data_IF_713353352085
#
_entry.id   IF_713353352085
#
_cell.length_a   1.000
_cell.length_b   1.000
_cell.length_c   1.000
_cell.angle_alpha   90.00
_cell.angle_beta   90.00
_cell.angle_gamma   90.00
#
_symmetry.space_group_name_H-M   'P 1'
#
loop_
_entity.id
_entity.type
_entity.pdbx_description
1 polymer ?
#
# COMPACT_ATOMS: atom_id res chain seq x y z
N UNK A 1 -18.14 57.20 13.56
CA UNK A 1 -18.74 57.85 12.46
C UNK A 1 -18.51 57.05 11.24
N UNK A 2 -19.13 55.98 10.58
CA UNK A 2 -18.47 55.83 9.44
C UNK A 2 -19.64 56.35 8.12
N UNK A 3 -19.11 56.97 7.73
CA UNK A 3 -19.57 57.65 6.12
C UNK A 3 -19.79 56.51 5.46
N UNK A 4 -20.64 55.99 4.98
CA UNK A 4 -21.14 54.93 3.65
C UNK A 4 -21.03 56.12 2.87
N UNK A 5 -20.25 55.13 1.64
CA UNK A 5 -20.36 55.34 0.64
C UNK A 5 -20.24 54.13 -0.47
N UNK A 6 -21.54 54.26 -1.14
CA UNK A 6 -22.39 52.65 -1.33
C UNK A 6 -21.52 53.09 -2.94
N UNK A 7 -20.70 52.15 -2.88
CA UNK A 7 -20.09 51.31 -4.47
C UNK A 7 -19.76 49.68 -3.98
N UNK A 8 -21.08 49.32 -5.21
CA UNK A 8 -21.06 47.59 -5.26
C UNK A 8 -20.02 46.84 -6.05
N UNK A 9 -19.26 46.45 -5.00
CA UNK A 9 -18.07 45.67 -5.05
C UNK A 9 -18.44 44.27 -4.45
N UNK A 10 -18.89 43.61 -4.94
CA UNK A 10 -18.55 42.03 -3.93
C UNK A 10 -17.41 41.46 -4.27
N UNK A 11 -16.63 41.95 -3.41
CA UNK A 11 -15.57 41.40 -3.13
C UNK A 11 -15.29 40.25 -1.74
N UNK A 12 -15.70 39.56 -2.77
CA UNK A 12 -15.90 37.82 -2.03
C UNK A 12 -14.27 37.79 -1.51
N UNK A 13 -13.83 38.19 0.06
CA UNK A 13 -12.59 37.95 -0.13
C UNK A 13 -12.60 36.71 0.43
N UNK A 14 -12.92 35.30 -0.53
CA UNK A 14 -12.82 33.64 -0.24
C UNK A 14 -11.15 33.76 0.41
N UNK A 15 -11.18 33.64 1.88
CA UNK A 15 -10.52 32.74 3.05
C UNK A 15 -10.30 31.55 1.90
N UNK A 16 -9.13 30.96 1.16
CA UNK A 16 -8.43 30.48 0.83
C UNK A 16 -7.41 30.13 2.10
N UNK A 17 -8.39 29.58 3.09
CA UNK A 17 -7.33 28.60 3.66
C UNK A 17 -6.50 27.84 2.96
N UNK A 18 -5.65 27.96 2.10
CA UNK A 18 -4.44 26.88 1.88
C UNK A 18 -4.01 25.75 2.91
N UNK A 19 -5.48 25.28 3.25
CA UNK A 19 -4.84 23.89 4.39
C UNK A 19 -4.13 23.24 3.20
N UNK A 20 -3.41 22.89 3.61
CA UNK A 20 -2.54 21.26 3.30
C UNK A 20 -2.84 20.15 3.50
N UNK A 21 -3.16 19.53 3.14
CA UNK A 21 -3.72 18.08 3.23
C UNK A 21 -2.33 17.27 4.16
N UNK A 22 -2.71 16.68 5.06
CA UNK A 22 -1.58 15.75 5.33
C UNK A 22 -1.48 14.64 5.05
N UNK A 23 -0.58 14.66 4.74
CA UNK A 23 -0.28 13.32 4.13
C UNK A 23 -0.92 11.52 4.73
N UNK A 24 -1.39 11.55 5.69
CA UNK A 24 -2.09 10.46 6.65
C UNK A 24 -3.69 10.98 5.88
N UNK A 25 -4.02 11.96 5.38
CA UNK A 25 -5.24 11.92 5.16
C UNK A 25 -5.54 11.75 3.84
N UNK A 26 -4.37 12.47 2.62
CA UNK A 26 -3.94 11.59 1.08
C UNK A 26 -3.74 9.85 1.64
N UNK A 27 -3.52 9.09 2.16
CA UNK A 27 -3.01 8.23 2.53
C UNK A 27 -4.45 7.14 2.94
N UNK A 28 -5.37 8.11 3.67
CA UNK A 28 -6.47 7.30 3.64
C UNK A 28 -7.61 7.11 2.83
N UNK A 29 -7.70 8.34 1.62
CA UNK A 29 -8.53 8.21 0.69
C UNK A 29 -7.84 7.55 -0.13
N UNK A 30 -6.33 7.22 -0.54
CA UNK A 30 -5.50 6.44 -1.60
C UNK A 30 -6.05 5.03 -1.20
N UNK A 31 -6.07 4.30 0.34
CA UNK A 31 -7.02 3.30 1.16
C UNK A 31 -8.29 3.06 0.26
N UNK A 32 -9.14 4.12 0.12
CA UNK A 32 -10.64 4.18 0.03
C UNK A 32 -10.72 3.74 -0.98
N UNK A 33 -9.79 4.40 -2.34
CA UNK A 33 -9.60 3.98 -3.76
C UNK A 33 -8.72 2.58 -4.25
N UNK A 34 -8.42 2.31 -3.05
CA UNK A 34 -7.64 0.89 -3.41
C UNK A 34 -8.34 -0.41 -2.93
N UNK A 35 -9.10 -0.01 -1.74
CA UNK A 35 -10.33 -1.28 -1.27
C UNK A 35 -11.60 -1.35 -2.71
N UNK A 36 -11.69 0.03 -2.96
CA UNK A 36 -12.82 0.03 -4.05
C UNK A 36 -12.80 -0.58 -5.09
N UNK A 37 -11.84 -0.42 -5.46
CA UNK A 37 -10.84 -1.37 -6.61
C UNK A 37 -11.67 -2.87 -6.34
N UNK A 38 -10.90 -3.63 -5.58
CA UNK A 38 -11.21 -5.05 -5.12
C UNK A 38 -12.42 -5.17 -4.71
N UNK A 39 -13.67 -3.96 -3.98
CA UNK A 39 -14.76 -3.65 -4.42
C UNK A 39 -15.38 -4.64 -5.55
N UNK A 40 -15.53 -3.79 -6.42
CA UNK A 40 -15.66 -4.07 -8.28
C UNK A 40 -15.83 -5.24 -8.29
N UNK A 41 -15.08 -6.63 -7.86
CA UNK A 41 -14.71 -7.93 -7.79
C UNK A 41 -15.56 -8.82 -6.39
N UNK A 42 -16.15 -7.95 -6.04
CA UNK A 42 -16.85 -8.55 -4.91
C UNK A 42 -15.93 -8.67 -3.21
N UNK A 43 -14.85 -8.42 -3.82
CA UNK A 43 -13.92 -8.89 -2.16
C UNK A 43 -14.13 -7.84 -1.43
N UNK A 44 -13.69 -7.87 -0.74
CA UNK A 44 -13.11 -7.16 1.08
C UNK A 44 -11.87 -7.52 0.91
N UNK A 45 -11.19 -6.75 0.65
CA UNK A 45 -9.72 -6.62 0.56
C UNK A 45 -8.80 -6.55 2.21
N UNK A 46 -9.70 -5.34 2.26
CA UNK A 46 -9.30 -5.14 3.65
C UNK A 46 -9.35 -6.23 4.82
N UNK A 47 -10.53 -7.01 4.63
CA UNK A 47 -10.74 -8.71 5.90
C UNK A 47 -9.95 -9.29 5.19
N UNK A 48 -9.20 -9.57 4.04
CA UNK A 48 -8.54 -10.60 3.72
C UNK A 48 -7.29 -9.98 4.05
N UNK A 49 -7.19 -9.19 4.06
CA UNK A 49 -5.26 -8.57 4.42
C UNK A 49 -5.37 -8.52 6.20
N UNK A 50 -6.44 -7.71 6.91
CA UNK A 50 -6.49 -8.12 8.11
C UNK A 50 -6.44 -9.57 9.08
N UNK A 51 -7.20 -10.18 8.44
CA UNK A 51 -6.78 -11.67 8.85
C UNK A 51 -5.92 -12.45 8.18
N UNK A 52 -5.25 -12.53 7.44
CA UNK A 52 -3.93 -12.55 7.07
C UNK A 52 -2.94 -12.35 7.81
N UNK A 53 -3.01 -10.67 8.15
CA UNK A 53 -1.77 -10.44 9.61
C UNK A 53 -2.14 -11.10 10.56
N UNK A 54 -3.06 -11.49 11.35
CA UNK A 54 -3.40 -12.57 12.55
C UNK A 54 -2.85 -13.33 12.02
N UNK A 55 -2.87 -14.59 10.86
CA UNK A 55 -2.29 -15.26 10.65
C UNK A 55 -0.91 -15.54 10.77
N UNK A 56 -0.06 -14.61 9.82
CA UNK A 56 1.43 -14.04 10.52
C UNK A 56 1.87 -14.19 11.82
N UNK A 57 0.78 -13.56 12.82
CA UNK A 57 1.24 -13.16 13.92
C UNK A 57 1.35 -14.88 14.32
N UNK A 58 0.15 -15.42 14.37
CA UNK A 58 -0.13 -16.63 14.86
C UNK A 58 1.27 -17.90 14.43
N UNK A 59 1.50 -17.10 13.06
CA UNK A 59 2.38 -18.44 12.92
C UNK A 59 3.86 -18.01 13.13
N UNK A 60 3.96 -17.08 14.09
CA UNK A 60 5.31 -16.28 14.80
C UNK A 60 5.54 -15.87 13.58
N UNK A 61 5.54 -15.27 12.29
CA UNK A 61 6.36 -14.25 11.16
C UNK A 61 5.98 -13.40 11.37
N UNK A 62 5.35 -12.82 12.26
CA UNK A 62 4.97 -11.73 12.59
C UNK A 62 5.24 -11.03 14.44
N UNK A 63 5.15 -10.47 14.68
CA UNK A 63 5.60 -9.99 16.62
C UNK A 63 4.43 -9.56 16.73
N UNK A 64 3.81 -8.46 15.63
CA UNK A 64 2.49 -8.05 16.06
C UNK A 64 2.04 -6.80 15.28
N UNK A 65 1.05 -6.32 14.71
CA UNK A 65 0.76 -5.35 13.87
C UNK A 65 1.62 -3.63 13.57
N UNK A 66 2.90 -3.43 14.46
CA UNK A 66 3.70 -2.28 14.45
C UNK A 66 4.30 -2.24 12.94
N UNK A 67 4.98 -1.01 12.69
CA UNK A 67 5.77 -0.87 11.54
C UNK A 67 6.56 -1.84 11.80
N UNK A 68 7.39 -1.89 12.95
CA UNK A 68 8.95 -2.52 13.48
C UNK A 68 8.47 -3.91 13.21
N UNK A 69 7.56 -4.43 13.71
CA UNK A 69 6.97 -6.20 13.17
C UNK A 69 7.67 -6.47 11.21
N UNK A 70 6.51 -5.44 10.86
CA UNK A 70 6.46 -5.88 9.38
C UNK A 70 7.85 -5.50 9.14
N UNK A 71 8.50 -4.24 9.68
CA UNK A 71 9.89 -4.15 8.96
C UNK A 71 11.25 -5.04 9.01
N UNK A 72 10.90 -6.15 10.60
CA UNK A 72 11.69 -7.37 10.85
C UNK A 72 11.19 -8.18 9.69
N UNK A 73 10.10 -8.04 9.61
CA UNK A 73 9.54 -9.71 8.70
C UNK A 73 10.19 -9.56 7.03
N UNK A 74 10.46 -8.48 6.75
CA UNK A 74 11.06 -7.62 5.21
C UNK A 74 12.56 -7.50 5.50
N UNK A 75 13.50 -7.56 6.40
CA UNK A 75 14.71 -8.19 6.71
C UNK A 75 14.77 -9.17 6.48
N UNK A 76 13.81 -10.12 7.18
CA UNK A 76 13.86 -11.69 7.38
C UNK A 76 13.94 -12.36 5.87
N UNK A 77 12.95 -11.49 5.15
CA UNK A 77 12.28 -12.68 3.74
C UNK A 77 13.53 -12.10 2.79
N UNK A 78 14.19 -10.79 2.86
CA UNK A 78 15.50 -10.44 2.14
C UNK A 78 16.65 -11.18 2.42
N UNK A 79 16.09 -11.43 3.27
CA UNK A 79 17.88 -13.05 3.96
C UNK A 79 17.84 -14.27 3.53
N UNK A 80 16.09 -14.60 3.57
CA UNK A 80 15.81 -15.94 3.21
C UNK A 80 14.37 -15.71 2.60
N UNK A 81 14.57 -16.41 1.36
CA UNK A 81 13.74 -16.60 0.05
C UNK A 81 12.09 -16.54 0.09
N UNK A 82 12.34 -17.67 1.18
CA UNK A 82 10.64 -17.49 1.62
C UNK A 82 10.37 -17.47 3.05
N UNK A 83 9.07 -17.13 3.35
CA UNK A 83 8.12 -17.49 4.74
C UNK A 83 8.93 -18.70 5.60
N UNK A 84 9.09 -18.86 6.79
CA UNK A 84 9.62 -20.09 7.71
C UNK A 84 8.31 -20.78 7.60
N UNK A 85 8.18 -22.17 7.31
CA UNK A 85 7.34 -22.97 7.68
C UNK A 85 7.07 -23.07 9.13
N UNK A 86 5.87 -23.87 9.69
CA UNK A 86 4.75 -24.12 8.84
C UNK A 86 4.10 -23.26 8.32
N UNK A 87 3.78 -23.16 6.80
CA UNK A 87 2.66 -22.16 6.23
C UNK A 87 1.25 -22.56 6.46
N UNK A 88 0.34 -22.26 7.12
CA UNK A 88 -1.14 -23.17 7.26
C UNK A 88 -2.33 -22.64 6.80
N UNK A 89 -1.61 -20.96 5.94
CA UNK A 89 -2.86 -20.38 5.54
C UNK A 89 -3.07 -21.71 4.03
N UNK A 90 -4.43 -21.65 3.61
CA UNK A 90 -4.51 -22.88 2.60
C UNK A 90 -5.82 -21.91 1.13
N UNK A 91 -6.61 -20.77 2.10
CA UNK A 91 -7.67 -20.50 1.54
C UNK A 91 -7.43 -19.14 0.68
N UNK A 92 -6.24 -19.54 -0.24
CA UNK A 92 -6.05 -17.53 -0.96
C UNK A 92 -7.42 -17.57 -2.23
N UNK A 93 -7.63 -16.49 -2.03
CA UNK A 93 -8.20 -15.89 -2.90
C UNK A 93 -7.79 -15.72 -3.93
N UNK A 94 -8.31 -16.16 -5.76
CA UNK A 94 -7.58 -15.80 -6.66
C UNK A 94 -7.46 -14.64 -7.39
N UNK A 95 -8.63 -13.80 -7.29
CA UNK A 95 -8.29 -11.87 -7.37
C UNK A 95 -7.39 -11.61 -6.38
N UNK A 96 -7.03 -11.60 -5.28
CA UNK A 96 -5.92 -11.35 -4.44
C UNK A 96 -4.75 -11.42 -4.99
N UNK A 97 -4.46 -12.76 -5.69
CA UNK A 97 -3.31 -13.28 -5.68
C UNK A 97 -3.23 -12.06 -7.08
N UNK A 98 -4.09 -11.94 -8.61
CA UNK A 98 -3.29 -11.83 -9.51
C UNK A 98 -3.92 -10.57 -10.01
N UNK A 99 -5.16 -9.65 -9.27
CA UNK A 99 -5.28 -8.34 -10.26
C UNK A 99 -4.52 -7.64 -9.22
N UNK A 100 -3.97 -6.84 -9.62
CA UNK A 100 -3.25 -5.01 -9.43
C UNK A 100 -4.13 -4.19 -9.29
N UNK A 101 -4.21 -3.52 -8.02
CA UNK A 101 -5.00 -2.42 -8.06
C UNK A 101 -4.69 -1.54 -9.23
N UNK A 102 -5.20 -0.68 -10.35
CA UNK A 102 -5.38 0.13 -11.24
C UNK A 102 -6.09 1.49 -10.79
N UNK A 103 -5.76 2.50 -11.51
CA UNK A 103 -6.09 3.64 -11.12
C UNK A 103 -6.59 4.02 -9.79
N UNK A 104 -5.72 3.43 -8.79
CA UNK A 104 -5.55 4.09 -7.61
C UNK A 104 -5.72 5.69 -7.04
N UNK A 105 -4.66 6.00 -8.04
CA UNK A 105 -4.39 7.42 -8.23
C UNK A 105 -5.81 8.26 -8.45
N UNK A 106 -6.32 8.00 -9.95
CA UNK A 106 -6.83 8.74 -10.75
C UNK A 106 -8.76 8.53 -9.95
N UNK A 107 -9.01 7.35 -9.25
CA UNK A 107 -9.74 7.60 -8.39
C UNK A 107 -9.73 8.28 -6.85
N UNK A 108 -8.40 8.59 -6.71
CA UNK A 108 -7.91 10.11 -5.79
C UNK A 108 -8.82 11.42 -5.94
N UNK A 109 -8.14 11.10 -7.48
CA UNK A 109 -8.18 12.80 -7.98
C UNK A 109 -9.50 12.71 -8.76
N UNK A 110 -10.18 12.00 -9.00
CA UNK A 110 -12.08 11.93 -9.69
C UNK A 110 -13.09 12.02 -8.21
N UNK A 111 -12.63 11.18 -7.07
CA UNK A 111 -13.74 11.10 -6.01
C UNK A 111 -13.77 11.99 -5.35
N UNK A 112 -12.24 11.95 -5.02
CA UNK A 112 -11.90 12.72 -3.67
C UNK A 112 -11.20 14.65 -4.09
N UNK A 113 -11.26 14.84 -5.15
CA UNK A 113 -10.56 16.30 -6.11
C UNK A 113 -9.35 16.58 -5.30
N UNK A 114 -9.08 15.39 -5.11
CA UNK A 114 -7.60 15.29 -4.84
C UNK A 114 -5.74 16.16 -5.91
N UNK A 115 -5.77 16.85 -5.24
CA UNK A 115 -4.85 17.31 -6.11
C UNK A 115 -3.54 16.33 -6.62
N UNK A 116 -3.10 16.17 -7.79
CA UNK A 116 -2.23 15.32 -8.37
C UNK A 116 -0.77 15.49 -7.61
N UNK A 117 -0.24 16.44 -7.74
CA UNK A 117 1.10 17.17 -7.36
C UNK A 117 0.98 16.43 -5.65
N UNK A 118 -0.40 17.10 -5.00
CA UNK A 118 -0.13 16.39 -3.73
C UNK A 118 -0.18 15.21 -3.45
N UNK A 119 -0.20 14.10 -4.47
CA UNK A 119 -0.44 12.62 -3.91
C UNK A 119 0.80 12.43 -4.39
N UNK A 120 1.45 13.08 -5.68
CA UNK A 120 2.71 12.22 -6.32
C UNK A 120 4.25 12.96 -5.35
N UNK A 121 3.76 14.20 -4.32
CA UNK A 121 4.76 14.43 -3.69
C UNK A 121 4.71 13.50 -2.30
N UNK A 122 4.16 12.74 -2.27
CA UNK A 122 3.72 11.66 -0.82
C UNK A 122 4.88 10.86 -0.72
N UNK A 123 5.52 10.72 0.16
CA UNK A 123 7.03 9.74 0.31
C UNK A 123 6.68 8.29 -0.37
N UNK A 124 5.57 7.77 -0.35
CA UNK A 124 5.41 6.40 -0.97
C UNK A 124 5.14 6.52 -2.27
N UNK A 125 4.12 7.86 -2.85
CA UNK A 125 3.85 7.80 -4.29
C UNK A 125 5.81 7.82 -5.50
N UNK A 126 6.76 8.70 -4.20
CA UNK A 126 8.05 8.30 -4.79
C UNK A 126 8.88 6.98 -4.98
N UNK A 127 8.69 6.35 -3.71
CA UNK A 127 9.04 4.91 -4.20
C UNK A 127 8.25 3.98 -4.96
N UNK A 128 7.14 4.02 -5.16
CA UNK A 128 5.97 3.72 -6.10
C UNK A 128 6.44 4.22 -7.53
N UNK A 129 6.89 5.20 -7.65
CA UNK A 129 7.25 5.58 -9.20
C UNK A 129 9.10 5.25 -9.62
N UNK A 130 9.10 5.26 -8.99
CA UNK A 130 10.84 4.30 -8.77
C UNK A 130 10.90 2.56 -9.04
N UNK A 131 9.95 2.23 -8.47
CA UNK A 131 9.58 0.62 -8.51
C UNK A 131 8.98 0.53 -10.19
N UNK A 132 8.06 1.66 -10.82
CA UNK A 132 7.35 1.36 -11.72
C UNK A 132 8.59 1.18 -12.71
N UNK A 133 9.12 2.73 -12.51
CA UNK A 133 10.27 2.40 -13.67
C UNK A 133 11.09 1.93 -13.95
N UNK A 134 11.21 1.17 -12.28
CA UNK A 134 12.74 -0.18 -12.07
C UNK A 134 11.73 -1.90 -13.14
N UNK A 135 10.78 -1.93 -12.92
CA UNK A 135 10.00 -2.73 -13.68
C UNK A 135 10.11 -2.64 -14.85
N UNK A 136 9.66 -1.51 -15.82
CA UNK A 136 9.65 -1.24 -16.86
C UNK A 136 10.73 -1.09 -17.76
N UNK A 137 12.16 -0.77 -17.15
CA UNK A 137 13.36 -0.93 -17.79
C UNK A 137 14.39 -1.94 -17.51
N UNK A 138 13.72 -2.90 -16.44
CA UNK A 138 14.41 -4.44 -16.15
C UNK A 138 13.81 -5.26 -16.29
N UNK A 139 13.98 -6.99 -17.46
CA UNK A 139 13.49 -7.64 -17.79
C UNK A 139 13.05 -8.59 -16.57
N UNK A 140 13.53 -8.51 -15.18
CA UNK A 140 13.47 -9.38 -14.26
C UNK A 140 13.50 -8.66 -13.27
N UNK A 141 12.83 -8.10 -12.28
CA UNK A 141 12.86 -7.76 -10.91
C UNK A 141 12.85 -8.82 -9.79
N UNK A 142 14.02 -8.71 -8.86
CA UNK A 142 13.50 -9.27 -7.94
C UNK A 142 12.94 -9.01 -6.69
N UNK A 143 12.18 -10.17 -6.08
CA UNK A 143 11.42 -9.89 -5.16
C UNK A 143 12.04 -9.57 -4.06
N UNK A 144 13.90 -9.34 -3.60
CA UNK A 144 14.55 -8.86 -2.80
C UNK A 144 14.40 -7.07 -2.83
N UNK A 145 14.38 -6.48 -4.44
CA UNK A 145 14.53 -5.19 -4.73
C UNK A 145 13.45 -4.46 -3.51
N UNK A 146 12.05 -5.24 -3.62
CA UNK A 146 11.22 -4.45 -3.21
C UNK A 146 11.22 -4.53 -1.60
N UNK A 147 11.57 -5.70 -0.82
CA UNK A 147 11.81 -5.66 0.30
C UNK A 147 12.51 -4.47 0.69
N UNK A 148 14.00 -4.76 0.00
CA UNK A 148 14.69 -3.86 0.65
C UNK A 148 14.65 -1.98 0.50
N UNK A 149 13.87 -1.81 -0.46
CA UNK A 149 13.17 -0.59 -0.78
C UNK A 149 12.55 -0.38 0.55
N UNK A 150 11.37 -0.71 0.75
CA UNK A 150 10.72 -0.61 1.75
C UNK A 150 11.32 -0.42 3.25
N UNK A 151 11.94 -1.54 2.78
CA UNK A 151 12.87 -1.39 5.11
C UNK A 151 13.98 -0.46 4.88
N UNK A 152 14.68 0.06 3.30
CA UNK A 152 15.38 0.85 3.46
C UNK A 152 14.99 2.93 3.49
N UNK A 153 14.19 2.57 3.08
CA UNK A 153 13.00 3.89 3.00
C UNK A 153 11.98 4.16 3.96
N UNK A 154 11.74 2.92 4.08
CA UNK A 154 10.21 3.57 4.89
C UNK A 154 10.62 3.75 6.45
N UNK A 155 9.92 4.48 7.27
CA UNK A 155 10.04 4.50 8.64
C UNK A 155 9.00 3.41 9.35
N UNK A 156 8.80 2.99 10.86
CA UNK A 156 7.79 2.29 11.11
C UNK A 156 6.45 2.98 11.32
N UNK A 157 6.46 4.42 11.49
CA UNK A 157 5.00 4.78 11.26
C UNK A 157 4.30 4.51 10.15
N UNK A 158 5.26 5.31 8.96
CA UNK A 158 4.73 5.26 7.22
C UNK A 158 4.19 3.52 7.29
N UNK A 159 4.96 2.96 7.45
CA UNK A 159 4.66 1.28 7.64
C UNK A 159 3.26 1.02 8.16
N UNK A 160 2.84 1.72 9.08
CA UNK A 160 1.46 1.74 10.06
C UNK A 160 0.59 2.38 9.49
N UNK A 161 0.91 3.95 7.77
CA UNK A 161 -0.13 3.78 7.45
C UNK A 161 -0.84 3.10 6.52
N UNK A 162 -2.09 3.43 6.00
CA UNK A 162 -3.14 2.64 5.99
C UNK A 162 -2.78 1.98 4.81
N UNK A 163 -2.95 2.85 3.78
CA UNK A 163 -2.71 3.16 2.18
C UNK A 163 -1.56 1.83 2.08
N UNK A 164 -0.07 2.35 2.79
CA UNK A 164 1.08 1.57 3.03
C UNK A 164 0.81 0.46 3.23
N UNK A 165 0.41 0.27 4.12
CA UNK A 165 0.08 -1.18 5.13
C UNK A 165 -0.64 -2.18 4.16
N UNK A 166 -2.02 -2.28 3.66
CA UNK A 166 -2.44 -2.57 2.91
C UNK A 166 -1.63 -3.13 1.67
N UNK A 167 -0.91 -2.19 0.76
CA UNK A 167 -0.05 -2.35 0.14
C UNK A 167 1.08 -3.65 0.18
N UNK A 168 1.66 -3.68 1.55
CA UNK A 168 2.61 -4.35 2.40
C UNK A 168 2.29 -5.58 2.40
N UNK A 169 0.98 -5.45 2.85
CA UNK A 169 0.28 -7.10 3.35
C UNK A 169 -0.05 -7.74 1.87
N UNK A 170 -0.69 -7.04 1.10
CA UNK A 170 -0.79 -7.35 -0.59
C UNK A 170 0.40 -8.46 -0.77
N UNK A 171 1.57 -7.39 -1.23
CA UNK A 171 3.21 -7.96 -1.73
C UNK A 171 3.06 -9.29 -1.23
N UNK A 172 2.84 -8.87 0.59
CA UNK A 172 3.40 -10.56 1.49
C UNK A 172 2.22 -11.25 1.38
N UNK A 173 1.30 -11.37 1.45
CA UNK A 173 0.68 -11.86 0.97
C UNK A 173 0.20 -12.78 -0.68
N UNK A 174 0.88 -12.29 -1.13
CA UNK A 174 1.15 -13.18 -2.32
C UNK A 174 2.66 -14.14 -2.44
N UNK A 175 3.46 -13.18 -1.69
CA UNK A 175 4.81 -14.13 -1.19
C UNK A 175 4.48 -14.89 -0.95
N UNK A 176 3.80 -15.07 0.17
CA UNK A 176 3.63 -16.10 1.27
C UNK A 176 2.90 -17.33 0.29
N UNK A 177 1.78 -16.99 -0.32
CA UNK A 177 1.12 -18.06 -1.37
C UNK A 177 2.09 -18.93 -2.28
N UNK A 178 3.29 -17.67 -3.19
CA UNK A 178 4.66 -18.25 -3.70
C UNK A 178 5.34 -19.02 -3.03
N UNK A 179 5.78 -18.67 -1.58
CA UNK A 179 6.50 -19.94 -0.39
C UNK A 179 6.14 -20.83 -0.05
N UNK A 180 5.02 -20.67 0.09
CA UNK A 180 4.04 -22.14 -0.17
C UNK A 180 4.16 -22.67 -1.56
N UNK A 181 3.65 -22.69 -2.55
CA UNK A 181 3.37 -23.37 -3.88
C UNK A 181 4.66 -23.41 -4.16
N UNK A 182 5.75 -23.36 -4.17
CA UNK A 182 6.92 -23.62 -4.75
C UNK A 182 7.82 -24.52 -3.47
N UNK A 183 7.40 -25.10 -1.90
CA UNK A 183 7.82 -25.82 -0.94
C UNK A 183 6.66 -27.41 -1.27
N UNK A 184 5.40 -27.16 -1.40
CA UNK A 184 4.69 -27.89 -1.10
C UNK A 184 4.19 -28.39 -2.51
N UNK A 185 4.42 -28.48 -4.01
CA UNK A 185 4.69 -28.75 -5.34
C UNK A 185 5.83 -29.39 -5.34
N UNK A 186 6.29 -30.90 -5.63
CA UNK A 186 7.76 -31.24 -6.49
C UNK A 186 7.99 -30.15 -7.19
N UNK A 187 9.27 -29.89 -7.50
CA UNK A 187 9.91 -29.15 -8.66
C UNK A 187 10.93 -30.85 -9.52
N UNK A 188 10.10 -31.55 -10.26
CA UNK A 188 10.85 -32.06 -11.11
C UNK A 188 12.16 -31.74 -11.18
N UNK A 189 13.31 -32.21 -10.91
CA UNK A 189 14.50 -31.79 -11.29
C UNK A 189 14.53 -32.89 -12.45
N UNK A 190 14.67 -32.36 -13.87
CA UNK A 190 15.17 -32.51 -15.32
C UNK A 190 16.78 -32.39 -14.76
#
# INVERSE_FOLDING_TARGET
>A
MCTTILSFSYLITGCQSNKVMKEEEIYTFLETCFENYYKNYDINIHQILHDFEKELIAEGHLKDTSGQAYKDLLVYLNQNLYFQTPLKKGDFNNVVLYKNPTQVYDCALDIFSLDSTSIMDTHFAKIQTEIQQTITTQPEVSIHYFFDLYTSRLTNEELESPYIKQTIQLLLYRWYFKSKYDREIPIDQE
#
